data_IF_386307821695
#
_entry.id   IF_386307821695
#
_cell.length_a   1.000
_cell.length_b   1.000
_cell.length_c   1.000
_cell.angle_alpha   90.00
_cell.angle_beta   90.00
_cell.angle_gamma   90.00
#
_symmetry.space_group_name_H-M   'P 1'
#
loop_
_entity.id
_entity.type
_entity.pdbx_description
1 polymer ?
2 water ?
#
# COMPACT_ATOMS: atom_id res chain seq x y z
N UNK A 2 -12.16 -7.79 -2.28
CA UNK A 2 -10.86 -8.20 -1.62
C UNK A 2 -9.72 -8.40 -2.75
N UNK A 3 -8.49 -7.95 -2.28
CA UNK A 3 -7.75 -7.07 -3.34
C UNK A 3 -6.81 -7.92 -4.20
N UNK A 4 -6.87 -7.76 -5.52
CA UNK A 4 -6.01 -8.56 -6.42
C UNK A 4 -4.60 -7.98 -6.61
N UNK A 5 -3.68 -8.80 -7.11
CA UNK A 5 -2.32 -8.36 -7.42
C UNK A 5 -2.31 -7.21 -8.43
N UNK A 6 -3.18 -7.29 -9.44
CA UNK A 6 -3.28 -6.24 -10.47
C UNK A 6 -3.66 -4.89 -9.86
N UNK A 7 -4.61 -4.93 -8.95
CA UNK A 7 -5.07 -3.74 -8.25
C UNK A 7 -3.98 -3.11 -7.41
N UNK A 8 -3.31 -3.91 -6.58
CA UNK A 8 -2.22 -3.33 -5.80
C UNK A 8 -1.07 -2.86 -6.67
N UNK A 9 -0.76 -3.61 -7.74
CA UNK A 9 0.25 -3.19 -8.72
C UNK A 9 -0.12 -1.86 -9.38
N UNK A 10 -1.38 -1.70 -9.78
CA UNK A 10 -1.79 -0.43 -10.37
C UNK A 10 -1.68 0.74 -9.39
N UNK A 11 -2.15 0.51 -8.16
CA UNK A 11 -2.03 1.48 -7.07
C UNK A 11 -0.59 1.90 -6.84
N UNK A 12 0.31 0.92 -6.78
CA UNK A 12 1.75 1.17 -6.60
C UNK A 12 2.37 1.90 -7.80
N UNK A 13 2.07 1.43 -9.01
CA UNK A 13 2.52 2.09 -10.23
C UNK A 13 2.15 3.58 -10.20
N UNK A 14 0.88 3.86 -9.89
CA UNK A 14 0.39 5.24 -9.82
C UNK A 14 1.02 6.04 -8.70
N UNK A 15 1.29 5.41 -7.56
CA UNK A 15 2.07 6.06 -6.51
C UNK A 15 3.46 6.48 -6.98
N UNK A 16 4.17 5.59 -7.69
CA UNK A 16 5.52 5.92 -8.13
C UNK A 16 5.49 7.07 -9.15
N UNK A 17 4.49 7.04 -10.03
CA UNK A 17 4.29 8.09 -11.04
C UNK A 17 4.04 9.44 -10.39
N UNK A 18 3.04 9.47 -9.50
CA UNK A 18 2.60 10.69 -8.83
C UNK A 18 3.67 11.30 -7.94
N UNK A 19 4.58 10.46 -7.43
CA UNK A 19 5.67 10.92 -6.56
C UNK A 19 6.92 11.26 -7.35
N UNK A 20 6.85 11.18 -8.68
CA UNK A 20 8.02 11.46 -9.52
C UNK A 20 9.17 10.46 -9.36
N UNK A 21 8.85 9.20 -9.03
CA UNK A 21 9.84 8.11 -9.05
C UNK A 21 9.89 7.47 -10.44
N UNK A 22 10.52 8.21 -11.33
CA UNK A 22 10.56 8.00 -12.75
C UNK A 22 11.21 6.66 -13.15
N UNK A 23 12.32 6.36 -12.51
CA UNK A 23 13.11 5.16 -12.80
C UNK A 23 12.40 3.90 -12.29
N UNK A 24 11.82 4.00 -11.10
CA UNK A 24 11.04 2.91 -10.52
C UNK A 24 9.75 2.66 -11.26
N UNK A 25 9.03 3.74 -11.61
CA UNK A 25 7.80 3.62 -12.39
C UNK A 25 8.01 2.82 -13.67
N UNK A 26 9.05 3.18 -14.40
CA UNK A 26 9.42 2.53 -15.65
C UNK A 26 9.66 1.01 -15.48
N UNK A 27 10.55 0.68 -14.55
CA UNK A 27 10.93 -0.69 -14.26
C UNK A 27 9.72 -1.47 -13.78
N UNK A 28 8.93 -0.87 -12.90
CA UNK A 28 7.79 -1.55 -12.31
C UNK A 28 6.64 -1.77 -13.30
N UNK A 29 6.33 -0.78 -14.13
CA UNK A 29 5.36 -0.99 -15.21
C UNK A 29 5.65 -2.22 -16.07
N UNK A 30 6.93 -2.45 -16.38
CA UNK A 30 7.34 -3.62 -17.15
C UNK A 30 7.31 -4.92 -16.33
N UNK A 31 7.95 -4.91 -15.16
CA UNK A 31 8.04 -6.08 -14.28
C UNK A 31 6.69 -6.60 -13.80
N UNK A 32 5.75 -5.70 -13.53
CA UNK A 32 4.42 -6.08 -13.09
C UNK A 32 3.48 -6.35 -14.26
N UNK A 33 4.00 -6.23 -15.49
CA UNK A 33 3.19 -6.39 -16.71
C UNK A 33 1.92 -5.51 -16.66
N UNK A 34 2.08 -4.23 -16.30
CA UNK A 34 0.96 -3.27 -16.12
C UNK A 34 0.03 -3.09 -17.34
N UNK A 35 0.61 -3.16 -18.55
CA UNK A 35 -0.14 -3.00 -19.80
C UNK A 35 -1.17 -4.11 -20.02
N UNK A 36 -0.98 -5.22 -19.31
CA UNK A 36 -1.83 -6.39 -19.49
C UNK A 36 -2.88 -6.44 -18.41
N UNK A 37 -2.83 -5.46 -17.50
CA UNK A 37 -3.81 -5.35 -16.46
C UNK A 37 -5.05 -4.55 -17.07
N UNK A 38 -6.12 -4.60 -16.28
CA UNK A 38 -7.46 -4.45 -16.92
C UNK A 38 -8.15 -3.34 -16.14
N UNK A 39 -7.32 -2.44 -15.63
CA UNK A 39 -7.74 -1.35 -14.79
C UNK A 39 -7.74 -0.07 -15.63
N UNK A 40 -8.83 0.68 -15.56
CA UNK A 40 -8.96 1.96 -16.25
C UNK A 40 -8.35 3.03 -15.37
N UNK A 41 -7.11 3.40 -15.67
CA UNK A 41 -6.36 4.40 -14.91
C UNK A 41 -7.03 5.75 -14.74
N UNK A 42 -7.79 6.17 -15.76
CA UNK A 42 -8.48 7.46 -15.72
C UNK A 42 -9.56 7.48 -14.64
N UNK A 43 -10.00 6.30 -14.21
CA UNK A 43 -10.95 6.17 -13.10
C UNK A 43 -10.29 5.99 -11.73
N UNK A 44 -8.96 5.90 -11.72
CA UNK A 44 -8.21 5.80 -10.47
C UNK A 44 -7.80 7.21 -10.02
N UNK A 45 -8.32 7.66 -8.86
CA UNK A 45 -8.07 9.02 -8.38
C UNK A 45 -6.63 9.18 -7.90
N UNK A 46 -6.16 10.44 -7.76
CA UNK A 46 -4.79 10.65 -7.29
C UNK A 46 -4.67 10.31 -5.80
N UNK A 47 -3.46 9.90 -5.39
CA UNK A 47 -3.17 9.51 -4.00
C UNK A 47 -4.02 8.33 -3.52
N UNK A 48 -4.46 7.50 -4.46
CA UNK A 48 -5.31 6.36 -4.12
C UNK A 48 -4.63 5.39 -3.14
N UNK A 49 -3.36 5.07 -3.39
CA UNK A 49 -2.60 4.16 -2.51
C UNK A 49 -2.47 4.72 -1.09
N UNK A 50 -2.00 5.96 -0.99
CA UNK A 50 -1.91 6.68 0.27
C UNK A 50 -3.23 6.71 1.03
N UNK A 51 -4.32 6.94 0.30
CA UNK A 51 -5.63 7.13 0.90
C UNK A 51 -6.20 5.84 1.44
N UNK A 52 -6.12 4.77 0.66
CA UNK A 52 -6.63 3.48 1.10
C UNK A 52 -5.81 2.98 2.30
N UNK A 53 -4.58 3.44 2.36
CA UNK A 53 -3.64 2.96 3.33
C UNK A 53 -3.67 3.67 4.73
N UNK A 54 -3.43 5.05 4.77
CA UNK A 54 -4.58 5.83 5.70
C UNK A 54 -5.84 5.20 6.30
N UNK A 55 -6.81 4.86 5.47
CA UNK A 55 -8.06 4.30 5.94
C UNK A 55 -7.88 2.93 6.57
N UNK A 56 -6.83 2.23 6.15
CA UNK A 56 -6.50 0.93 6.71
C UNK A 56 -5.98 1.06 8.13
N UNK A 57 -5.10 2.04 8.32
CA UNK A 57 -4.57 2.39 9.63
C UNK A 57 -5.70 2.82 10.57
N UNK A 58 -6.53 3.76 10.12
CA UNK A 58 -7.72 4.18 10.87
C UNK A 58 -8.63 3.02 11.22
N UNK A 59 -8.86 2.12 10.27
CA UNK A 59 -9.74 0.98 10.50
C UNK A 59 -9.25 0.09 11.64
N UNK A 60 -7.94 -0.19 11.65
CA UNK A 60 -7.31 -0.96 12.72
C UNK A 60 -7.39 -0.23 14.06
N UNK A 61 -7.14 1.08 14.06
CA UNK A 61 -7.25 1.90 15.27
C UNK A 61 -8.64 1.79 15.91
N UNK A 62 -9.68 1.80 15.08
CA UNK A 62 -11.07 1.69 15.52
C UNK A 62 -11.44 0.29 16.00
N UNK A 63 -10.90 -0.74 15.36
CA UNK A 63 -11.02 -2.13 15.82
C UNK A 63 -10.42 -2.31 17.22
N UNK A 64 -9.31 -1.62 17.48
CA UNK A 64 -8.65 -1.63 18.79
C UNK A 64 -9.48 -0.87 19.84
N UNK A 65 -9.82 0.39 19.55
CA UNK A 65 -10.45 1.27 20.54
C UNK A 65 -11.82 0.79 21.07
N UNK A 66 -12.57 0.00 20.29
CA UNK A 66 -13.82 -0.57 20.80
C UNK A 66 -13.64 -1.56 21.97
N UNK A 67 -12.54 -2.30 21.98
CA UNK A 67 -12.22 -3.21 23.07
C UNK A 67 -11.21 -2.66 24.07
N UNK A 68 -10.92 -1.36 23.99
CA UNK A 68 -9.82 -0.76 24.76
C UNK A 68 -10.04 -0.75 26.29
N UNK A 69 -11.27 -0.47 26.72
CA UNK A 69 -11.57 -0.35 28.14
C UNK A 69 -11.99 -1.68 28.76
N UNK A 70 -12.61 -2.55 27.96
CA UNK A 70 -13.32 -3.72 28.49
C UNK A 70 -14.54 -3.22 29.25
N UNK A 71 -15.12 -4.06 30.10
CA UNK A 71 -16.24 -3.58 30.94
C UNK A 71 -15.94 -3.85 32.41
N UNK A 72 -16.69 -3.20 33.29
CA UNK A 72 -16.57 -3.41 34.74
C UNK A 72 -17.15 -4.78 35.20
N UNK A 73 -17.71 -5.54 34.27
CA UNK A 73 -18.20 -6.89 34.54
C UNK A 73 -17.26 -8.01 34.05
N UNK A 74 -16.12 -7.66 33.45
CA UNK A 74 -15.19 -8.69 32.96
C UNK A 74 -14.67 -9.57 34.11
N UNK A 75 -14.46 -10.86 33.83
CA UNK A 75 -13.84 -11.78 34.81
C UNK A 75 -13.55 -13.19 34.33
N UNK B 2 -1.25 9.74 10.86
CA UNK B 2 -1.04 10.25 9.47
C UNK B 2 0.23 9.67 8.79
N UNK B 3 0.02 8.78 7.83
CA UNK B 3 1.12 8.07 7.18
C UNK B 3 2.09 9.02 6.48
N UNK B 4 3.38 8.85 6.74
CA UNK B 4 4.41 9.65 6.10
C UNK B 4 4.87 9.04 4.76
N UNK B 5 5.66 9.81 4.00
CA UNK B 5 6.26 9.38 2.74
C UNK B 5 7.20 8.21 2.93
N UNK B 6 8.11 8.36 3.88
CA UNK B 6 9.07 7.31 4.23
C UNK B 6 8.39 6.00 4.61
N UNK B 7 7.24 6.10 5.28
CA UNK B 7 6.51 4.92 5.71
C UNK B 7 5.87 4.18 4.54
N UNK B 8 5.22 4.93 3.65
CA UNK B 8 4.67 4.39 2.42
C UNK B 8 5.80 3.75 1.59
N UNK B 9 6.90 4.48 1.47
CA UNK B 9 8.06 4.05 0.69
C UNK B 9 8.62 2.75 1.21
N UNK B 10 8.74 2.63 2.53
CA UNK B 10 9.21 1.39 3.09
C UNK B 10 8.24 0.26 2.85
N UNK B 11 6.94 0.52 3.02
CA UNK B 11 5.90 -0.46 2.71
C UNK B 11 5.93 -0.98 1.25
N UNK B 12 6.11 -0.08 0.27
CA UNK B 12 6.20 -0.55 -1.12
C UNK B 12 7.54 -1.22 -1.44
N UNK B 13 8.64 -0.68 -0.91
CA UNK B 13 9.95 -1.35 -1.03
C UNK B 13 9.88 -2.82 -0.60
N UNK B 14 9.29 -3.07 0.57
CA UNK B 14 9.12 -4.43 1.09
C UNK B 14 8.20 -5.27 0.22
N UNK B 15 7.13 -4.65 -0.29
CA UNK B 15 6.23 -5.31 -1.24
C UNK B 15 6.95 -5.74 -2.53
N UNK B 16 7.81 -4.86 -3.05
CA UNK B 16 8.58 -5.14 -4.26
C UNK B 16 9.57 -6.30 -4.04
N UNK B 17 10.33 -6.22 -2.94
CA UNK B 17 11.23 -7.29 -2.50
C UNK B 17 10.51 -8.64 -2.38
N UNK B 18 9.43 -8.63 -1.59
CA UNK B 18 8.68 -9.85 -1.28
C UNK B 18 7.97 -10.44 -2.48
N UNK B 19 7.51 -9.60 -3.40
CA UNK B 19 6.79 -10.08 -4.59
C UNK B 19 7.75 -10.57 -5.66
N UNK B 20 9.04 -10.41 -5.43
CA UNK B 20 10.04 -10.82 -6.41
C UNK B 20 10.18 -9.87 -7.59
N UNK B 21 9.79 -8.62 -7.38
CA UNK B 21 10.04 -7.58 -8.38
C UNK B 21 11.47 -7.05 -8.21
N UNK B 22 12.44 -7.84 -8.69
CA UNK B 22 13.87 -7.67 -8.38
C UNK B 22 14.43 -6.32 -8.81
N UNK B 23 14.12 -5.95 -10.05
CA UNK B 23 14.68 -4.75 -10.65
C UNK B 23 14.04 -3.48 -10.10
N UNK B 24 12.72 -3.53 -9.85
CA UNK B 24 11.99 -2.42 -9.18
C UNK B 24 12.48 -2.16 -7.75
N UNK B 25 12.65 -3.22 -6.97
CA UNK B 25 13.16 -3.11 -5.60
C UNK B 25 14.53 -2.46 -5.57
N UNK B 26 15.40 -2.91 -6.49
CA UNK B 26 16.74 -2.37 -6.62
C UNK B 26 16.70 -0.89 -6.94
N UNK B 27 15.98 -0.56 -8.01
CA UNK B 27 15.83 0.84 -8.45
C UNK B 27 15.08 1.69 -7.41
N UNK B 28 14.01 1.16 -6.83
CA UNK B 28 13.25 1.93 -5.84
C UNK B 28 14.04 2.18 -4.57
N UNK B 29 14.83 1.19 -4.16
CA UNK B 29 15.70 1.34 -2.99
C UNK B 29 16.61 2.54 -3.10
N UNK B 30 17.12 2.80 -4.29
CA UNK B 30 17.97 3.97 -4.55
C UNK B 30 17.15 5.26 -4.61
N UNK B 31 16.15 5.26 -5.49
CA UNK B 31 15.33 6.45 -5.77
C UNK B 31 14.64 6.95 -4.51
N UNK B 32 14.21 6.01 -3.67
CA UNK B 32 13.61 6.26 -2.35
C UNK B 32 14.58 6.80 -1.31
N UNK B 33 15.88 6.63 -1.58
CA UNK B 33 16.92 6.79 -0.57
C UNK B 33 16.57 5.96 0.65
N UNK B 34 16.16 4.71 0.46
CA UNK B 34 15.82 3.86 1.60
C UNK B 34 17.11 3.57 2.40
N UNK B 35 17.71 4.69 2.83
CA UNK B 35 18.90 4.80 3.69
C UNK B 35 20.00 3.77 3.45
N UNK B 36 20.03 3.25 2.22
CA UNK B 36 21.12 2.41 1.74
C UNK B 36 22.30 3.31 1.35
N UNK B 40 11.83 0.58 11.57
CA UNK B 40 12.51 -0.68 11.89
C UNK B 40 11.92 -1.78 11.04
N UNK B 41 12.72 -2.26 10.08
CA UNK B 41 12.29 -3.34 9.20
C UNK B 41 11.63 -4.45 10.01
N UNK B 42 12.25 -4.76 11.15
CA UNK B 42 11.84 -5.85 12.03
C UNK B 42 10.36 -5.77 12.42
N UNK B 43 9.87 -4.55 12.62
CA UNK B 43 8.47 -4.32 12.99
C UNK B 43 7.50 -4.40 11.80
N UNK B 44 8.02 -4.24 10.58
CA UNK B 44 7.21 -4.47 9.37
C UNK B 44 7.29 -5.94 8.93
N UNK B 45 6.28 -6.73 9.30
CA UNK B 45 6.13 -8.12 8.90
C UNK B 45 5.91 -8.26 7.42
N UNK B 46 5.90 -9.51 6.93
CA UNK B 46 5.57 -9.79 5.54
C UNK B 46 4.16 -9.31 5.17
N UNK B 47 3.92 -9.13 3.87
CA UNK B 47 2.62 -8.82 3.26
C UNK B 47 1.93 -7.54 3.88
N UNK B 48 2.75 -6.53 4.22
CA UNK B 48 2.24 -5.47 5.17
C UNK B 48 1.46 -4.40 4.42
N UNK B 49 2.01 -3.96 3.27
CA UNK B 49 1.27 -3.11 2.32
C UNK B 49 -0.10 -3.71 2.01
N UNK B 50 -0.11 -4.98 1.63
CA UNK B 50 -1.31 -5.70 1.26
C UNK B 50 -2.32 -5.76 2.42
N UNK B 51 -1.83 -6.11 3.61
CA UNK B 51 -2.68 -6.24 4.79
C UNK B 51 -3.37 -4.93 5.16
N UNK B 52 -2.62 -3.82 5.11
CA UNK B 52 -3.15 -2.48 5.42
C UNK B 52 -4.14 -2.00 4.35
N UNK B 53 -3.83 -2.30 3.08
CA UNK B 53 -4.71 -1.97 1.95
C UNK B 53 -6.02 -2.72 2.07
N UNK B 54 -5.93 -3.94 2.57
CA UNK B 54 -7.10 -4.78 2.77
C UNK B 54 -8.02 -4.22 3.85
N UNK B 55 -7.43 -3.68 4.92
CA UNK B 55 -8.18 -2.99 5.97
C UNK B 55 -8.82 -1.70 5.45
N UNK B 56 -8.10 -0.99 4.58
CA UNK B 56 -8.58 0.23 3.96
C UNK B 56 -9.82 0.06 3.10
N UNK B 57 -9.92 -1.07 2.40
CA UNK B 57 -11.07 -1.38 1.56
C UNK B 57 -12.28 -1.74 2.40
N UNK B 58 -12.03 -2.48 3.48
CA UNK B 58 -13.01 -2.77 4.52
C UNK B 58 -13.64 -1.49 5.08
N UNK B 59 -12.79 -0.47 5.29
CA UNK B 59 -13.19 0.86 5.76
C UNK B 59 -13.96 1.63 4.67
N UNK B 60 -13.51 1.53 3.42
CA UNK B 60 -14.18 2.16 2.28
C UNK B 60 -15.58 1.57 2.06
N UNK B 61 -15.70 0.25 2.22
CA UNK B 61 -16.98 -0.45 2.12
C UNK B 61 -17.93 -0.12 3.28
N UNK B 62 -17.37 0.42 4.36
CA UNK B 62 -18.16 0.89 5.50
C UNK B 62 -18.74 2.29 5.26
N UNK B 63 -17.99 3.12 4.54
CA UNK B 63 -18.47 4.44 4.10
C UNK B 63 -19.50 4.30 2.98
N UNK B 64 -19.34 3.26 2.16
CA UNK B 64 -20.28 2.96 1.08
C UNK B 64 -21.56 2.31 1.61
N UNK B 65 -21.52 1.88 2.87
CA UNK B 65 -22.70 1.34 3.55
C UNK B 65 -23.20 2.33 4.62
N UNK B 66 -23.16 3.62 4.29
CA UNK B 66 -23.66 4.68 5.17
C UNK B 66 -25.13 4.96 4.88
#
# INVERSE_FOLDING_TARGET
>A
MSITSDEVNFLVYRYLQESGFSHSAFTFGIESHISQSNINGTLVPPAALISILQKGLQYVEAEISINEDGTVFDGRPIESLSLIDAVMPD
>B
MSITSDEVNFLVYRYLQESGFSHSAFTFGIESHISQSNINGTLVPPAALISILQKGLQYVEAEISINEDGTVFDGRPIESLSLIDAVMPD
#
